data_IF_783838138766
#
_entry.id   IF_783838138766
#
_cell.length_a   1.000
_cell.length_b   1.000
_cell.length_c   1.000
_cell.angle_alpha   90.00
_cell.angle_beta   90.00
_cell.angle_gamma   90.00
#
_symmetry.space_group_name_H-M   'P 1'
#
loop_
_entity.id
_entity.type
_entity.pdbx_description
1 polymer ?
#
# COMPACT_ATOMS: atom_id res chain seq x y z
N UNK A 1 -1.40 -21.45 -15.99
CA UNK A 1 -0.55 -21.30 -16.24
C UNK A 1 -0.98 -19.92 -17.67
N UNK A 2 0.32 -18.88 -17.66
CA UNK A 2 -0.05 -17.65 -18.69
C UNK A 2 0.10 -18.03 -19.99
N UNK A 3 -0.53 -18.33 -21.16
CA UNK A 3 0.13 -18.30 -22.18
C UNK A 3 -0.88 -16.84 -23.43
N UNK A 4 0.63 -17.14 -24.44
CA UNK A 4 0.43 -16.49 -25.53
C UNK A 4 -0.91 -16.56 -26.43
N UNK A 5 -1.07 -16.31 -27.30
CA UNK A 5 -2.04 -16.11 -28.04
C UNK A 5 -2.08 -17.35 -29.18
N UNK A 6 -0.80 -17.78 -29.47
CA UNK A 6 -0.50 -19.07 -29.81
C UNK A 6 -0.30 -20.01 -29.17
N UNK A 7 -1.16 -20.19 -28.23
CA UNK A 7 -1.03 -21.41 -26.70
C UNK A 7 0.19 -21.80 -26.32
N UNK A 8 1.22 -21.09 -25.88
CA UNK A 8 3.04 -20.70 -26.00
C UNK A 8 2.85 -20.59 -24.44
N UNK A 9 3.68 -21.23 -23.60
CA UNK A 9 3.76 -20.19 -22.39
C UNK A 9 4.63 -19.12 -22.43
N UNK A 10 4.35 -17.60 -21.72
CA UNK A 10 4.75 -16.61 -21.79
C UNK A 10 5.58 -15.84 -20.30
N UNK A 11 6.74 -16.41 -21.32
CA UNK A 11 7.93 -16.22 -20.18
C UNK A 11 7.70 -14.78 -19.51
N UNK A 12 8.57 -14.49 -18.71
CA UNK A 12 8.73 -13.09 -18.15
C UNK A 12 8.60 -11.77 -19.05
N UNK A 13 9.78 -11.93 -19.85
CA UNK A 13 10.02 -10.78 -20.99
C UNK A 13 8.63 -10.51 -21.27
N UNK A 14 7.97 -11.40 -22.18
CA UNK A 14 6.60 -11.48 -22.57
C UNK A 14 5.61 -10.88 -21.85
N UNK A 15 5.71 -11.09 -20.57
CA UNK A 15 4.43 -9.92 -19.63
C UNK A 15 5.31 -8.65 -19.48
N UNK A 16 6.26 -8.44 -19.12
CA UNK A 16 7.00 -7.16 -19.58
C UNK A 16 6.82 -6.41 -20.80
N UNK A 17 7.08 -7.33 -21.68
CA UNK A 17 6.38 -6.83 -23.42
C UNK A 17 4.84 -6.39 -23.36
N UNK A 18 3.72 -7.19 -22.85
CA UNK A 18 2.50 -6.89 -22.86
C UNK A 18 2.39 -5.51 -22.23
N UNK A 19 2.78 -5.16 -20.68
CA UNK A 19 2.81 -4.04 -20.18
C UNK A 19 3.44 -2.96 -20.64
N UNK A 20 4.61 -2.92 -21.21
CA UNK A 20 4.90 -1.64 -22.03
C UNK A 20 4.17 -1.63 -23.54
N UNK A 21 3.56 -2.91 -23.86
CA UNK A 21 2.66 -2.67 -25.25
C UNK A 21 1.32 -1.51 -24.78
N UNK A 22 1.06 -1.80 -23.37
CA UNK A 22 -0.11 -0.98 -22.96
C UNK A 22 0.32 0.14 -22.04
N UNK A 23 1.17 0.43 -21.71
CA UNK A 23 1.86 1.53 -21.55
C UNK A 23 2.11 3.03 -22.47
N UNK A 24 2.73 2.31 -23.67
CA UNK A 24 2.63 2.71 -24.77
C UNK A 24 1.74 3.69 -25.17
N UNK A 25 0.05 2.93 -25.03
CA UNK A 25 -1.05 3.32 -25.38
C UNK A 25 -1.68 4.41 -24.52
N UNK A 26 -0.96 4.32 -23.43
CA UNK A 26 -1.48 5.18 -22.31
C UNK A 26 -0.42 6.31 -22.25
N UNK A 27 -1.27 7.35 -20.96
CA UNK A 27 0.10 8.55 -20.17
C UNK A 27 -0.06 8.22 -19.11
N UNK A 28 0.77 6.64 -18.77
CA UNK A 28 0.81 6.04 -17.78
C UNK A 28 2.12 6.21 -17.46
N UNK A 29 3.09 6.32 -15.81
CA UNK A 29 4.21 5.93 -15.82
C UNK A 29 4.39 4.62 -16.08
N UNK A 30 6.32 4.53 -16.54
CA UNK A 30 6.59 3.24 -16.56
C UNK A 30 6.69 2.31 -15.12
N UNK A 31 6.00 0.87 -15.40
CA UNK A 31 5.39 0.27 -13.95
C UNK A 31 6.04 -1.26 -14.55
N UNK A 32 6.41 -1.76 -13.54
CA UNK A 32 7.04 -3.20 -13.41
C UNK A 32 6.03 -4.56 -12.79
N UNK A 33 5.94 -5.33 -13.27
CA UNK A 33 5.40 -6.48 -12.54
C UNK A 33 6.10 -6.32 -11.15
N UNK A 34 7.20 -6.18 -10.61
CA UNK A 34 7.70 -5.79 -9.12
C UNK A 34 7.08 -4.75 -8.31
N UNK A 35 6.95 -3.69 -9.11
CA UNK A 35 6.32 -2.42 -8.82
C UNK A 35 4.69 -2.64 -8.62
N UNK A 36 3.89 -3.78 -9.53
CA UNK A 36 2.40 -3.83 -9.18
C UNK A 36 2.16 -4.55 -7.72
N UNK A 37 2.95 -5.61 -7.08
CA UNK A 37 3.29 -6.37 -6.33
C UNK A 37 3.76 -5.62 -5.09
N UNK A 38 4.81 -4.40 -5.40
CA UNK A 38 4.40 -3.80 -4.43
C UNK A 38 3.58 -3.03 -4.02
N UNK A 39 2.70 -2.21 -5.04
CA UNK A 39 1.49 -1.89 -4.57
C UNK A 39 0.61 -2.71 -4.24
N UNK A 40 0.39 -3.97 -4.65
CA UNK A 40 -0.88 -5.33 -3.86
C UNK A 40 0.09 -4.77 -2.34
N UNK A 41 1.10 -5.04 -2.37
CA UNK A 41 1.36 -5.75 -0.75
C UNK A 41 1.14 -4.29 0.34
N UNK A 42 1.22 -2.95 -0.48
CA UNK A 42 0.88 -1.52 0.54
C UNK A 42 -0.74 -1.60 0.61
N UNK A 43 -1.41 -2.27 -0.27
CA UNK A 43 -2.98 -2.07 -0.25
C UNK A 43 -3.29 -2.54 0.83
N UNK A 44 -3.17 -4.21 0.79
CA UNK A 44 -3.40 -4.99 1.89
C UNK A 44 -2.83 -5.20 3.20
N UNK A 45 -1.50 -4.21 3.28
CA UNK A 45 -1.84 -3.56 4.74
C UNK A 45 -2.22 -2.32 5.31
N UNK A 46 -2.13 -1.52 4.34
CA UNK A 46 -3.56 -0.18 4.29
C UNK A 46 -4.74 -0.32 5.13
N UNK A 47 -5.38 -1.76 4.42
CA UNK A 47 -6.58 -2.33 4.85
C UNK A 47 -6.78 -3.27 5.57
N UNK A 48 -5.41 -3.23 6.91
CA UNK A 48 -5.69 -3.75 7.82
C UNK A 48 -5.01 -4.95 7.82
N UNK A 49 -4.56 -5.74 6.92
CA UNK A 49 -4.46 -7.47 6.83
C UNK A 49 -3.04 -7.36 7.42
N UNK A 50 -2.98 -8.43 8.35
CA UNK A 50 -1.14 -8.29 8.94
C UNK A 50 -0.49 -8.66 8.32
N UNK A 51 0.96 -8.47 8.75
CA UNK A 51 1.98 -8.78 7.57
C UNK A 51 2.53 -10.49 7.27
N UNK A 52 2.07 -11.10 8.12
CA UNK A 52 2.29 -12.88 8.00
C UNK A 52 1.25 -13.17 6.73
N UNK A 53 -0.14 -12.56 7.32
CA UNK A 53 -0.85 -12.93 6.32
C UNK A 53 -0.53 -12.66 4.85
N UNK A 54 0.04 -11.13 4.64
CA UNK A 54 0.18 -10.85 2.91
C UNK A 54 1.66 -11.28 2.57
N UNK A 55 2.39 -11.63 3.38
CA UNK A 55 3.64 -12.65 3.26
C UNK A 55 3.78 -13.93 2.34
N UNK A 56 2.54 -14.60 3.20
CA UNK A 56 2.21 -15.84 2.87
C UNK A 56 1.23 -16.07 1.44
N UNK A 57 0.44 -14.84 1.50
CA UNK A 57 -0.17 -14.39 0.27
C UNK A 57 0.26 -14.00 -0.95
N UNK A 58 1.44 -13.40 -0.57
CA UNK A 58 2.46 -13.06 -1.87
C UNK A 58 3.84 -14.23 -2.01
N UNK A 59 3.63 -14.67 -1.09
CA UNK A 59 4.26 -16.41 -1.07
C UNK A 59 5.92 -16.25 -1.27
N UNK A 60 6.14 -15.84 -0.08
CA UNK A 60 7.62 -15.62 0.87
C UNK A 60 8.90 -14.92 0.20
N UNK A 61 8.35 -14.51 -0.91
CA UNK A 61 9.09 -13.58 -2.13
C UNK A 61 9.69 -12.34 -1.49
N UNK A 62 11.10 -12.17 -0.52
CA UNK A 62 11.72 -11.26 -0.65
C UNK A 62 11.65 -10.68 1.20
N UNK A 63 11.87 -10.78 2.25
CA UNK A 63 12.04 -10.56 3.08
C UNK A 63 12.12 -8.64 3.12
N UNK A 64 13.33 -8.67 1.94
CA UNK A 64 13.42 -6.98 1.50
C UNK A 64 12.21 -6.33 1.46
N UNK A 65 11.36 -6.88 0.57
CA UNK A 65 10.24 -6.82 -0.26
C UNK A 65 9.24 -6.21 1.21
N UNK A 66 9.18 -7.12 1.86
CA UNK A 66 8.28 -6.70 2.65
C UNK A 66 8.73 -6.01 4.04
N UNK A 67 9.98 -5.97 3.96
CA UNK A 67 10.61 -4.97 4.94
C UNK A 67 10.39 -3.62 4.37
N UNK A 68 10.80 -3.42 2.76
CA UNK A 68 10.56 -1.85 2.29
C UNK A 68 9.22 -1.25 2.77
N UNK A 69 8.44 -2.11 2.71
CA UNK A 69 7.19 -2.05 2.56
C UNK A 69 6.33 -1.95 4.06
N UNK A 70 7.01 -2.24 5.07
CA UNK A 70 7.05 -2.34 6.48
C UNK A 70 7.57 -1.03 7.08
N UNK A 71 8.80 -0.24 6.50
CA UNK A 71 9.03 0.86 6.75
C UNK A 71 8.51 1.52 6.51
N UNK A 72 7.87 1.86 5.36
CA UNK A 72 6.95 3.08 5.07
C UNK A 72 5.62 3.05 5.45
N UNK A 73 4.92 1.86 5.60
CA UNK A 73 2.92 1.65 6.17
C UNK A 73 3.64 2.11 7.20
N UNK A 74 4.35 1.57 8.59
CA UNK A 74 4.99 2.13 10.15
C UNK A 74 5.15 3.64 10.29
N UNK A 75 5.62 4.03 9.55
CA UNK A 75 6.17 5.42 9.54
C UNK A 75 4.92 6.38 9.52
N UNK A 76 3.98 5.79 8.41
CA UNK A 76 2.44 6.40 8.26
C UNK A 76 1.64 6.28 8.83
N UNK A 77 1.38 5.17 9.57
CA UNK A 77 0.68 4.77 10.84
C UNK A 77 1.56 5.26 12.09
N UNK A 78 2.77 5.50 12.63
CA UNK A 78 3.05 6.67 13.61
C UNK A 78 2.70 7.93 13.15
N UNK A 79 2.45 8.45 12.62
CA UNK A 79 1.99 10.45 11.98
C UNK A 79 0.99 9.94 12.19
N UNK A 80 0.11 9.10 11.76
CA UNK A 80 -1.51 9.16 11.61
C UNK A 80 -1.56 9.84 13.09
N UNK A 81 -1.08 8.32 14.01
CA UNK A 81 -1.59 7.57 15.52
C UNK A 81 -1.03 9.21 16.43
N UNK A 82 0.09 9.40 16.22
CA UNK A 82 0.50 10.84 16.98
C UNK A 82 -0.46 12.15 16.57
N UNK A 83 -1.32 12.33 15.03
CA UNK A 83 -1.83 13.20 14.70
C UNK A 83 -3.57 13.41 15.14
N UNK A 84 -3.62 11.72 15.49
CA UNK A 84 -5.15 11.87 15.70
C UNK A 84 -5.20 11.93 17.56
N UNK A 85 -3.98 11.72 17.97
CA UNK A 85 -3.76 12.46 19.31
C UNK A 85 -3.93 13.59 19.86
N UNK A 86 -2.90 14.29 18.83
CA UNK A 86 -2.88 15.65 19.53
C UNK A 86 -4.61 16.23 18.74
N UNK A 87 -5.00 15.83 17.80
CA UNK A 87 -6.25 16.43 17.65
C UNK A 87 -7.50 15.88 19.04
N UNK A 88 -7.31 14.62 19.33
CA UNK A 88 -8.04 14.20 20.58
C UNK A 88 -7.35 15.20 21.86
N UNK A 89 -6.36 16.06 21.96
CA UNK A 89 -5.84 16.64 22.81
C UNK A 89 -6.66 17.68 22.47
N UNK A 90 -6.61 18.38 21.29
CA UNK A 90 -6.68 19.92 20.96
C UNK A 90 -8.35 19.88 21.44
N UNK A 91 -9.45 19.25 21.16
CA UNK A 91 -10.86 18.65 20.90
C UNK A 91 -11.34 18.77 22.60
N UNK A 92 -10.52 18.12 23.58
CA UNK A 92 -10.61 17.71 24.85
C UNK A 92 -10.39 19.28 25.26
N UNK A 93 -9.64 20.34 25.01
CA UNK A 93 -8.85 21.30 25.14
C UNK A 93 -9.95 22.29 24.86
N UNK A 94 -10.74 22.39 23.77
CA UNK A 94 -11.76 23.29 23.55
C UNK A 94 -13.33 22.85 23.73
N UNK A 95 -13.25 22.16 24.52
CA UNK A 95 -14.68 21.72 24.69
C UNK A 95 -14.81 21.78 26.26
N UNK A 96 -13.84 22.54 27.06
CA UNK A 96 -13.52 22.69 28.20
C UNK A 96 -13.93 23.56 28.94
N UNK A 97 -14.54 24.91 27.66
CA UNK A 97 -14.93 26.27 28.22
C UNK A 97 -16.80 26.24 28.00
N UNK A 98 -17.79 25.79 29.07
CA UNK A 98 -18.60 26.27 29.33
C UNK A 98 -18.81 26.72 30.79
N UNK A 99 -18.72 27.77 30.96
CA UNK A 99 -18.95 28.33 32.06
C UNK A 99 -20.35 28.95 31.77
N UNK A 100 -21.39 28.29 32.43
CA UNK A 100 -22.78 28.90 32.76
C UNK A 100 -22.71 29.87 33.76
N UNK A 101 -22.72 31.19 33.24
CA UNK A 101 -23.56 32.36 34.45
C UNK A 101 -24.93 32.65 34.16
N UNK A 102 -25.36 31.73 35.35
CA UNK A 102 -26.81 32.14 35.69
C UNK A 102 -26.72 32.11 37.03
N UNK A 103 -26.57 32.68 38.04
CA UNK A 103 -27.61 33.03 39.03
C UNK A 103 -27.36 34.93 39.23
#
# INVERSE_FOLDING_TARGET
MIASTNGKDIGTFGINKAIDSILSKTNLHHITPHGLRHTHAIMLLESGVDIKTVSDRLGHATINMTADVYLHVTKKHETESVLKSILKINRWAKGGQTYSTTV
#
